data_IF_987160209953
#
_entry.id   IF_987160209953
#
_cell.length_a   1.000
_cell.length_b   1.000
_cell.length_c   1.000
_cell.angle_alpha   90.00
_cell.angle_beta   90.00
_cell.angle_gamma   90.00
#
_symmetry.space_group_name_H-M   'P 1'
#
loop_
_entity.id
_entity.type
_entity.pdbx_description
1 polymer ?
#
# COMPACT_ATOMS: atom_id res chain seq x y z
N UNK A 1 -20.19 -13.53 -7.73
CA UNK A 1 -20.93 -12.45 -6.76
C UNK A 1 -20.58 -12.05 -5.28
N UNK A 2 -20.75 -12.96 -4.12
CA UNK A 2 -20.74 -12.52 -3.09
C UNK A 2 -19.58 -11.63 -2.94
N UNK A 3 -18.34 -11.92 -3.70
CA UNK A 3 -17.14 -11.00 -3.24
C UNK A 3 -17.68 -9.60 -3.55
N UNK A 4 -18.22 -9.13 -4.66
CA UNK A 4 -18.53 -8.03 -5.46
C UNK A 4 -19.93 -7.49 -4.25
N UNK A 5 -20.72 -8.32 -4.17
CA UNK A 5 -21.85 -7.97 -3.06
C UNK A 5 -20.92 -7.51 -1.87
N UNK A 6 -20.32 -7.91 -0.79
CA UNK A 6 -19.26 -8.06 0.09
C UNK A 6 -19.05 -6.18 0.00
N UNK A 7 -18.34 -6.26 -1.52
CA UNK A 7 -17.44 -5.19 -1.15
C UNK A 7 -18.30 -4.03 -2.04
N UNK A 8 -19.50 -3.95 -2.00
CA UNK A 8 -20.30 -2.74 -1.90
C UNK A 8 -20.89 -2.31 -0.92
N UNK A 9 -21.44 -3.20 -0.26
CA UNK A 9 -21.99 -3.10 1.19
C UNK A 9 -21.22 -2.63 2.34
N UNK A 10 -19.82 -3.29 2.30
CA UNK A 10 -18.74 -2.71 3.18
C UNK A 10 -18.56 -1.34 3.61
N UNK A 11 -18.95 0.00 2.72
CA UNK A 11 -18.64 1.19 2.89
C UNK A 11 -19.97 1.70 3.53
N UNK A 12 -21.32 1.34 3.19
CA UNK A 12 -22.26 1.63 3.89
C UNK A 12 -23.68 0.81 3.11
N UNK A 13 -24.24 0.22 4.63
CA UNK A 13 -25.15 -0.39 4.44
C UNK A 13 -26.79 -0.33 2.98
N UNK A 14 -26.94 0.87 3.12
CA UNK A 14 -28.02 1.91 2.63
C UNK A 14 -27.39 2.84 1.69
N UNK A 15 -26.92 2.51 0.27
CA UNK A 15 -26.42 3.65 0.22
C UNK A 15 -27.26 4.64 -0.59
N UNK A 16 -28.59 4.20 -0.91
CA UNK A 16 -29.76 4.96 -1.47
C UNK A 16 -30.85 5.69 -0.53
N UNK A 17 -29.84 5.58 0.47
CA UNK A 17 -30.63 5.99 1.64
C UNK A 17 -30.54 7.36 1.93
N UNK A 18 -32.20 8.22 1.96
CA UNK A 18 -32.26 9.79 2.07
C UNK A 18 -32.52 10.08 3.45
N UNK A 19 -32.10 9.17 4.61
CA UNK A 19 -32.18 9.62 5.98
C UNK A 19 -30.94 11.15 6.13
N UNK A 20 -31.16 11.42 7.08
CA UNK A 20 -30.70 12.99 7.53
C UNK A 20 -29.05 12.49 7.58
N UNK A 21 -28.43 13.49 7.51
CA UNK A 21 -26.55 13.61 7.11
C UNK A 21 -25.66 12.74 8.30
N UNK A 22 -26.22 13.26 9.55
CA UNK A 22 -25.49 12.69 10.67
C UNK A 22 -26.43 11.11 10.87
N UNK A 23 -27.54 10.83 10.79
CA UNK A 23 -27.95 9.05 10.49
C UNK A 23 -27.17 8.29 10.09
N UNK A 24 -27.40 9.02 8.87
CA UNK A 24 -26.42 8.42 7.23
C UNK A 24 -25.25 7.85 7.93
N UNK A 25 -24.23 8.97 8.51
CA UNK A 25 -22.89 8.24 9.01
C UNK A 25 -22.51 7.33 10.03
N UNK A 26 -23.66 7.53 10.92
CA UNK A 26 -24.20 6.30 12.04
C UNK A 26 -24.02 5.43 11.69
N UNK A 27 -25.14 4.91 10.59
CA UNK A 27 -24.89 3.70 10.27
C UNK A 27 -23.72 2.87 9.66
N UNK A 28 -23.10 3.53 9.50
CA UNK A 28 -21.64 2.97 9.02
C UNK A 28 -20.42 3.18 9.60
N UNK A 29 -19.94 2.48 10.72
CA UNK A 29 -18.82 2.68 11.33
C UNK A 29 -17.53 2.84 10.92
N UNK A 30 -17.56 2.56 9.06
CA UNK A 30 -15.97 3.57 9.05
C UNK A 30 -16.50 5.09 8.05
N UNK A 31 -17.98 4.87 7.83
CA UNK A 31 -18.26 6.62 7.57
C UNK A 31 -17.87 7.44 9.05
N UNK A 32 -18.28 6.70 9.99
CA UNK A 32 -18.10 7.81 11.45
C UNK A 32 -16.60 7.83 12.08
N UNK A 33 -16.18 7.03 11.40
CA UNK A 33 -14.14 6.33 12.37
C UNK A 33 -13.61 7.64 10.97
N UNK A 34 -14.26 7.70 9.83
CA UNK A 34 -13.65 8.84 8.42
C UNK A 34 -13.91 10.28 9.14
N UNK A 35 -15.11 10.54 9.67
CA UNK A 35 -15.66 11.76 9.65
C UNK A 35 -15.10 12.17 11.18
N UNK A 36 -14.79 11.33 11.87
CA UNK A 36 -14.46 11.38 13.60
C UNK A 36 -13.15 12.12 12.80
N UNK A 37 -11.95 11.52 11.97
CA UNK A 37 -10.90 11.49 11.75
C UNK A 37 -10.68 12.78 10.72
N UNK A 38 -11.52 13.50 10.15
CA UNK A 38 -11.86 14.43 9.39
C UNK A 38 -12.19 15.33 10.11
N UNK A 39 -13.20 15.35 11.43
CA UNK A 39 -13.49 16.63 12.30
C UNK A 39 -12.14 16.58 13.25
N UNK A 40 -10.73 15.98 13.11
CA UNK A 40 -9.71 16.53 13.77
C UNK A 40 -8.52 17.27 12.92
N UNK A 41 -8.70 16.58 11.29
CA UNK A 41 -7.86 17.01 10.17
C UNK A 41 -8.68 18.75 9.83
N UNK A 42 -9.73 19.00 9.98
CA UNK A 42 -10.39 20.30 9.72
C UNK A 42 -10.30 21.37 11.12
N UNK A 43 -10.00 20.66 12.63
CA UNK A 43 -9.68 21.28 13.49
C UNK A 43 -8.12 22.15 13.62
N UNK A 44 -7.53 21.22 12.42
CA UNK A 44 -5.66 21.45 12.53
C UNK A 44 -5.72 22.31 11.54
N UNK A 45 -6.72 22.54 10.41
CA UNK A 45 -6.66 23.27 9.03
C UNK A 45 -5.82 22.38 7.96
N UNK A 46 -6.02 20.95 8.21
CA UNK A 46 -5.08 20.27 7.44
C UNK A 46 -5.94 19.88 6.03
N UNK A 47 -5.27 19.51 5.39
CA UNK A 47 -5.51 18.63 3.31
C UNK A 47 -5.46 17.64 3.54
N UNK A 48 -6.75 16.00 3.09
CA UNK A 48 -6.89 15.15 3.07
C UNK A 48 -7.04 15.08 2.00
N UNK A 49 -6.54 13.64 1.70
CA UNK A 49 -7.30 12.89 0.54
C UNK A 49 -8.19 11.89 0.90
N UNK A 50 -9.12 11.28 0.28
CA UNK A 50 -10.02 10.35 0.63
C UNK A 50 -10.12 9.39 -0.24
N UNK A 51 -9.66 8.09 -0.75
CA UNK A 51 -10.42 6.99 -1.45
C UNK A 51 -11.62 6.40 -1.57
N UNK A 52 -12.10 6.42 -2.21
CA UNK A 52 -13.44 5.74 -2.64
C UNK A 52 -13.46 5.54 -3.90
N UNK A 53 -14.56 3.70 -4.21
CA UNK A 53 -14.41 2.83 -5.28
C UNK A 53 -15.54 3.59 -5.81
N UNK A 54 -16.15 3.21 -4.68
CA UNK A 54 -18.00 3.68 -6.03
C UNK A 54 -17.56 4.63 -5.71
N UNK A 55 -18.28 5.41 -6.91
CA UNK A 55 -18.37 6.75 -7.88
C UNK A 55 -20.13 7.32 -7.37
N UNK A 56 -20.83 6.60 -7.16
CA UNK A 56 -21.96 6.97 -6.41
C UNK A 56 -21.60 7.57 -4.76
N UNK A 57 -21.00 6.82 -4.24
CA UNK A 57 -20.27 6.83 -2.68
C UNK A 57 -19.30 8.03 -2.67
N UNK A 58 -18.41 8.59 -3.85
CA UNK A 58 -18.11 9.69 -4.15
C UNK A 58 -18.70 11.06 -4.14
N UNK A 59 -19.89 10.55 -4.57
CA UNK A 59 -20.35 11.52 -5.06
C UNK A 59 -21.30 12.62 -3.60
N UNK A 60 -21.92 11.29 -2.78
CA UNK A 60 -23.02 11.27 -1.67
C UNK A 60 -21.89 11.51 -0.21
N UNK A 61 -20.76 11.27 -0.03
CA UNK A 61 -19.57 11.58 0.39
C UNK A 61 -19.53 12.93 0.70
N UNK A 62 -18.95 13.56 -0.81
CA UNK A 62 -18.73 15.17 -1.25
C UNK A 62 -19.97 15.88 -0.48
N UNK A 63 -21.27 15.47 -0.70
CA UNK A 63 -22.51 16.50 -0.40
C UNK A 63 -22.22 16.54 1.22
N UNK A 64 -22.20 14.94 2.13
CA UNK A 64 -22.43 15.06 3.71
C UNK A 64 -20.90 16.27 3.86
N UNK A 65 -19.46 15.58 3.42
CA UNK A 65 -18.55 16.40 3.75
C UNK A 65 -18.94 18.22 3.93
N UNK A 66 -19.05 18.55 2.72
CA UNK A 66 -19.53 19.77 1.88
C UNK A 66 -20.03 20.64 3.14
N UNK A 67 -21.44 20.10 3.25
CA UNK A 67 -22.48 20.74 4.60
C UNK A 67 -21.87 20.61 5.38
N UNK A 68 -20.96 19.23 6.10
CA UNK A 68 -20.73 19.47 7.53
C UNK A 68 -19.64 20.63 7.75
N UNK A 69 -18.46 20.40 6.74
CA UNK A 69 -17.13 21.47 7.03
C UNK A 69 -17.10 23.36 6.59
N UNK A 70 -18.93 23.14 5.84
CA UNK A 70 -19.67 24.16 5.37
C UNK A 70 -18.53 24.67 3.77
N UNK A 71 -17.88 24.06 3.14
CA UNK A 71 -16.65 23.98 1.99
C UNK A 71 -17.91 24.38 0.86
N UNK A 72 -17.46 25.40 -0.04
CA UNK A 72 -18.10 25.84 -1.19
C UNK A 72 -18.63 24.50 -2.23
N UNK A 73 -17.19 23.81 -2.11
CA UNK A 73 -16.98 22.60 -3.04
C UNK A 73 -16.24 21.17 -2.39
N UNK A 74 -15.81 20.20 -2.70
CA UNK A 74 -14.87 19.45 -2.61
C UNK A 74 -14.56 18.57 -4.00
N UNK A 75 -13.55 18.57 -4.70
CA UNK A 75 -13.40 17.94 -5.79
C UNK A 75 -13.27 16.32 -5.80
N UNK A 76 -13.45 15.83 -7.18
CA UNK A 76 -13.56 14.45 -7.96
C UNK A 76 -12.84 14.31 -8.74
N UNK A 77 -11.89 13.13 -8.49
CA UNK A 77 -10.70 13.03 -9.95
C UNK A 77 -11.35 11.26 -9.24
N UNK A 78 -11.98 10.64 -10.68
CA UNK A 78 -12.20 9.22 -11.09
C UNK A 78 -11.96 9.31 -12.34
N UNK A 79 -12.56 7.37 -13.14
CA UNK A 79 -12.13 6.99 -14.07
C UNK A 79 -13.07 8.02 -15.12
N UNK A 80 -13.75 8.62 -14.81
CA UNK A 80 -14.74 9.69 -16.24
C UNK A 80 -14.11 10.73 -16.46
N UNK A 81 -13.38 11.31 -15.24
CA UNK A 81 -12.56 12.59 -15.24
C UNK A 81 -11.37 12.86 -16.66
N UNK A 82 -11.40 14.04 -17.57
CA UNK A 82 -10.91 13.89 -18.36
C UNK A 82 -9.53 14.15 -17.73
N UNK A 83 -8.22 14.12 -18.59
CA UNK A 83 -6.81 14.45 -18.16
C UNK A 83 -6.51 16.40 -17.97
N UNK A 84 -7.38 16.99 -18.86
CA UNK A 84 -7.44 18.72 -18.70
C UNK A 84 -7.71 18.83 -17.36
N UNK A 85 -9.06 18.25 -16.72
CA UNK A 85 -9.84 18.74 -15.99
C UNK A 85 -9.34 17.88 -14.65
N UNK A 86 -8.64 16.97 -14.51
CA UNK A 86 -7.92 16.21 -13.29
C UNK A 86 -6.32 17.42 -13.40
N UNK A 87 -6.09 18.08 -14.24
CA UNK A 87 -4.82 18.81 -14.25
C UNK A 87 -5.13 20.07 -13.55
N UNK A 88 -6.17 20.48 -13.81
CA UNK A 88 -7.14 21.79 -13.28
C UNK A 88 -7.62 21.62 -11.96
N UNK A 89 -8.06 20.29 -11.57
CA UNK A 89 -8.55 20.04 -9.80
C UNK A 89 -6.60 19.43 -9.26
N UNK A 90 -5.92 19.20 -9.30
CA UNK A 90 -5.04 19.05 -8.86
C UNK A 90 -4.09 20.35 -8.69
N UNK A 91 -4.24 21.36 -9.88
CA UNK A 91 -3.45 22.74 -9.44
C UNK A 91 -4.18 23.38 -8.25
N UNK A 92 -6.09 23.37 -8.26
CA UNK A 92 -6.58 24.07 -7.15
C UNK A 92 -5.84 23.27 -6.30
N UNK A 93 -5.72 21.84 -5.83
CA UNK A 93 -6.15 21.43 -4.58
C UNK A 93 -4.48 22.00 -4.04
N UNK A 94 -3.66 21.71 -4.81
CA UNK A 94 -1.98 22.15 -4.72
C UNK A 94 -1.84 23.76 -4.48
N UNK A 95 -2.76 25.02 -4.51
CA UNK A 95 -2.95 25.97 -4.47
C UNK A 95 -2.58 26.54 -3.04
N UNK A 96 -2.33 27.50 -2.54
CA UNK A 96 -2.29 28.09 -1.62
C UNK A 96 -1.77 27.56 -0.29
N UNK A 97 -0.71 26.63 -1.00
CA UNK A 97 0.53 26.27 0.27
C UNK A 97 0.96 27.14 0.92
N UNK A 98 1.02 28.29 1.15
CA UNK A 98 1.03 29.49 1.25
C UNK A 98 -0.26 30.62 2.11
N UNK A 99 -0.86 30.85 2.47
CA UNK A 99 -2.31 31.78 2.88
C UNK A 99 -2.64 30.93 3.99
N UNK A 100 -2.05 30.21 4.84
CA UNK A 100 -2.93 29.29 6.64
C UNK A 100 -3.69 28.61 5.97
N UNK A 101 -4.24 27.95 7.28
CA UNK A 101 -4.88 26.19 7.39
C UNK A 101 -6.53 27.09 6.69
N UNK A 102 -6.65 26.55 5.10
CA UNK A 102 -7.91 26.48 4.64
C UNK A 102 -7.67 24.84 4.69
N UNK A 103 -8.79 24.38 5.39
CA UNK A 103 -9.14 22.89 4.86
C UNK A 103 -9.41 22.72 3.93
N UNK A 104 -8.93 21.48 3.02
CA UNK A 104 -9.59 20.99 2.05
C UNK A 104 -9.49 19.34 1.78
N UNK A 105 -10.47 19.05 0.67
CA UNK A 105 -10.56 17.83 1.08
C UNK A 105 -10.68 17.41 -0.82
N UNK A 106 -10.09 16.54 -1.27
CA UNK A 106 -10.06 15.64 -2.58
C UNK A 106 -10.27 14.26 -2.71
N UNK A 107 -11.58 14.12 -2.89
CA UNK A 107 -11.70 12.82 -3.26
C UNK A 107 -11.33 12.14 -4.64
N UNK A 108 -10.84 10.60 -4.50
CA UNK A 108 -10.33 9.76 -5.14
C UNK A 108 -10.49 8.69 -5.85
N UNK A 109 -11.03 8.02 -6.61
CA UNK A 109 -11.65 6.93 -7.14
C UNK A 109 -9.56 5.86 -7.35
N UNK A 110 -10.05 4.86 -7.19
CA UNK A 110 -8.72 3.35 -7.14
C UNK A 110 -8.29 3.91 -8.61
N UNK A 111 -9.30 4.27 -9.84
CA UNK A 111 -8.13 4.16 -11.08
C UNK A 111 -7.63 5.53 -10.84
N UNK A 112 -7.77 6.43 -10.28
CA UNK A 112 -7.16 8.00 -10.28
C UNK A 112 -4.91 7.63 -10.14
N UNK A 113 -5.13 6.30 -9.15
CA UNK A 113 -3.86 6.04 -8.86
C UNK A 113 -2.56 6.42 -9.45
N UNK A 114 -2.90 5.58 -11.00
CA UNK A 114 -2.08 5.35 -12.54
C UNK A 114 -1.82 6.26 -13.18
N UNK A 115 -2.63 7.72 -12.65
CA UNK A 115 -2.16 9.04 -13.81
C UNK A 115 -0.86 9.69 -13.28
N UNK A 116 -0.13 9.16 -12.12
CA UNK A 116 0.90 9.70 -11.87
C UNK A 116 0.66 11.84 -11.10
N UNK A 117 -0.32 11.77 -10.20
CA UNK A 117 -0.26 13.37 -9.98
C UNK A 117 0.63 12.79 -9.09
N UNK A 118 0.88 14.86 -8.74
CA UNK A 118 1.52 14.97 -7.72
C UNK A 118 0.63 15.80 -6.33
N UNK A 119 0.51 15.57 -5.36
CA UNK A 119 -0.20 15.58 -4.57
C UNK A 119 0.02 16.09 -3.10
N UNK A 120 1.47 16.86 -3.00
CA UNK A 120 2.26 17.43 -1.72
C UNK A 120 1.06 18.19 -0.76
N UNK A 121 0.47 18.69 -1.41
CA UNK A 121 -0.37 19.30 -0.02
C UNK A 121 -1.48 18.88 0.65
N UNK A 122 -1.70 17.37 0.45
CA UNK A 122 -2.15 16.69 1.35
C UNK A 122 -1.31 16.18 2.51
N UNK A 123 -1.67 16.09 3.88
CA UNK A 123 -1.04 15.94 5.23
C UNK A 123 -1.55 14.10 5.39
N UNK A 124 -3.18 14.24 5.02
CA UNK A 124 -3.52 12.91 5.44
C UNK A 124 -4.34 12.04 4.03
N UNK A 125 -4.08 10.51 4.64
CA UNK A 125 -4.50 10.23 3.19
C UNK A 125 -5.75 8.68 3.54
N UNK A 126 -6.53 8.88 3.70
CA UNK A 126 -7.99 8.00 4.22
C UNK A 126 -8.56 6.99 3.14
N UNK A 127 -8.36 5.93 3.16
CA UNK A 127 -8.47 4.90 2.44
C UNK A 127 -10.16 4.12 3.12
N UNK A 128 -11.20 4.72 2.70
CA UNK A 128 -12.57 4.73 2.91
C UNK A 128 -13.26 3.45 2.82
N UNK A 129 -12.80 3.21 1.20
CA UNK A 129 -12.90 1.53 0.91
C UNK A 129 -11.22 1.49 0.41
N UNK A 130 -11.12 0.22 0.86
CA UNK A 130 -9.98 -0.76 0.96
C UNK A 130 -10.33 -1.44 -0.74
N UNK A 131 -8.75 -1.11 -1.69
CA UNK A 131 -8.53 -1.99 -2.35
C UNK A 131 -7.54 -3.03 -2.51
N UNK A 132 -8.25 -4.34 -2.78
CA UNK A 132 -7.57 -5.61 -2.58
C UNK A 132 -6.12 -5.90 -2.84
N UNK A 133 -5.64 -5.34 -3.50
CA UNK A 133 -4.24 -5.02 -4.57
C UNK A 133 -2.82 -4.28 -3.54
N UNK A 134 -2.82 -4.66 -2.43
CA UNK A 134 -1.46 -4.08 -1.84
C UNK A 134 -0.65 -2.77 -3.03
N UNK A 135 -0.31 -2.90 -3.49
CA UNK A 135 0.59 -2.69 -5.00
C UNK A 135 -0.18 -1.14 -5.35
N UNK A 136 -1.49 -1.31 -5.75
CA UNK A 136 -2.26 0.22 -5.91
C UNK A 136 -2.22 1.02 -4.62
N UNK A 137 -2.91 0.37 -3.45
CA UNK A 137 -3.14 1.20 -2.22
C UNK A 137 -1.69 2.09 -1.84
N UNK A 138 -0.16 1.31 -1.94
CA UNK A 138 0.97 1.87 -2.01
C UNK A 138 0.94 3.11 -3.34
N UNK A 139 1.03 2.44 -3.96
CA UNK A 139 1.00 4.03 -5.39
C UNK A 139 -0.19 4.94 -4.79
N UNK A 140 -1.24 4.86 -4.27
CA UNK A 140 -2.11 5.51 -4.26
C UNK A 140 -1.35 6.43 -2.75
N UNK A 141 -0.37 6.22 -2.04
CA UNK A 141 0.11 6.80 -0.74
C UNK A 141 1.44 7.63 -1.47
N UNK A 142 1.90 7.44 -2.51
CA UNK A 142 3.05 7.70 -2.77
C UNK A 142 2.92 8.91 -4.31
N UNK A 143 1.23 9.13 -4.22
CA UNK A 143 1.11 10.44 -4.40
C UNK A 143 1.49 11.67 -3.42
N UNK A 144 1.35 11.24 -2.71
CA UNK A 144 1.59 12.35 -1.53
C UNK A 144 2.82 12.21 -0.75
N UNK A 145 3.26 10.94 -1.10
CA UNK A 145 4.92 10.98 -0.18
C UNK A 145 5.98 10.72 -1.62
N UNK A 146 6.12 12.45 -2.26
CA UNK A 146 7.17 12.76 -3.33
C UNK A 146 7.92 13.80 -2.77
N UNK A 147 8.49 13.77 -3.67
CA UNK A 147 9.56 15.57 -3.72
C UNK A 147 8.72 16.90 -3.53
N UNK A 148 8.95 17.48 -2.46
CA UNK A 148 7.84 18.45 -2.39
C UNK A 148 7.02 18.50 -1.26
N UNK A 149 6.58 17.30 -0.69
CA UNK A 149 6.40 17.34 0.69
C UNK A 149 7.50 17.32 1.82
N UNK A 150 6.96 18.30 2.85
CA UNK A 150 7.59 19.00 3.90
C UNK A 150 7.32 18.65 5.06
N UNK A 151 6.17 18.08 5.09
CA UNK A 151 5.23 17.56 6.23
C UNK A 151 5.13 16.39 6.46
N UNK A 152 5.09 15.40 7.81
CA UNK A 152 4.54 14.37 7.76
C UNK A 152 3.33 13.99 7.43
N UNK A 153 2.92 12.92 6.94
CA UNK A 153 1.79 12.36 5.96
C UNK A 153 1.62 11.05 6.89
N UNK A 154 -0.01 10.99 7.32
CA UNK A 154 -0.77 10.59 7.79
C UNK A 154 -1.75 9.49 7.21
N UNK A 155 -1.60 7.99 7.40
CA UNK A 155 -2.18 7.09 6.64
C UNK A 155 -3.33 6.65 8.10
N UNK A 156 -4.60 6.87 6.85
CA UNK A 156 -5.62 6.32 7.51
C UNK A 156 -6.56 4.73 6.96
N UNK A 157 -6.52 3.81 7.63
CA UNK A 157 -7.74 2.98 7.58
C UNK A 157 -8.67 2.52 8.37
N UNK A 158 -10.33 3.29 8.15
CA UNK A 158 -11.27 3.00 8.75
C UNK A 158 -11.90 1.61 8.78
N UNK A 159 -12.41 1.25 9.55
CA UNK A 159 -12.52 -0.15 9.41
C UNK A 159 -14.10 -0.49 10.88
N UNK A 160 -14.60 -1.55 10.38
CA UNK A 160 -15.96 -1.60 10.77
C UNK A 160 -15.19 -3.09 11.60
N UNK A 161 -15.71 -2.86 12.71
CA UNK A 161 -15.58 -4.51 13.92
C UNK A 161 -17.05 -4.74 14.07
N UNK A 162 -17.44 -5.98 13.76
CA UNK A 162 -18.61 -6.45 14.08
C UNK A 162 -18.63 -6.85 15.54
N UNK A 163 -19.69 -6.50 16.57
CA UNK A 163 -19.71 -6.61 17.70
C UNK A 163 -19.72 -8.20 18.11
N UNK A 164 -20.30 -9.02 17.16
CA UNK A 164 -20.83 -10.71 17.60
C UNK A 164 -19.23 -11.61 16.82
N UNK A 165 -18.52 -11.11 15.92
CA UNK A 165 -17.10 -11.33 15.29
C UNK A 165 -15.90 -10.95 15.69
N UNK A 166 -16.01 -9.60 16.11
CA UNK A 166 -14.90 -9.06 16.50
C UNK A 166 -13.40 -9.16 15.61
N UNK A 167 -12.40 -9.87 16.38
CA UNK A 167 -11.23 -9.70 14.78
C UNK A 167 -11.55 -10.44 13.49
N UNK A 168 -12.70 -11.45 14.15
CA UNK A 168 -13.32 -11.95 12.54
C UNK A 168 -14.29 -10.77 11.71
N UNK A 169 -14.18 -9.87 11.90
CA UNK A 169 -14.97 -8.80 11.22
C UNK A 169 -13.85 -8.84 9.85
N UNK A 170 -15.22 -8.79 8.68
CA UNK A 170 -14.93 -8.86 6.83
C UNK A 170 -13.23 -7.80 7.47
N UNK A 171 -13.57 -6.69 7.42
CA UNK A 171 -12.40 -5.78 7.82
C UNK A 171 -11.01 -6.40 8.07
N UNK A 172 -10.99 -6.58 9.54
CA UNK A 172 -9.50 -7.44 9.86
C UNK A 172 -9.25 -8.54 9.29
N UNK A 173 -10.21 -9.58 8.47
CA UNK A 173 -9.71 -10.34 8.15
C UNK A 173 -9.29 -9.70 6.72
N UNK A 174 -9.73 -8.95 5.64
CA UNK A 174 -9.13 -8.17 4.77
C UNK A 174 -7.60 -7.33 4.68
N UNK A 175 -7.95 -6.74 5.94
CA UNK A 175 -6.60 -6.29 6.67
C UNK A 175 -5.28 -7.31 6.62
N UNK A 176 -5.68 -8.28 7.14
CA UNK A 176 -4.81 -9.68 7.58
C UNK A 176 -4.42 -10.14 5.97
N UNK A 177 -5.07 -10.49 5.23
CA UNK A 177 -4.73 -10.65 4.09
C UNK A 177 -4.04 -9.62 3.04
N UNK A 178 -4.30 -8.23 3.34
CA UNK A 178 -3.18 -7.44 2.37
C UNK A 178 -2.15 -7.63 2.87
N UNK A 179 -1.86 -7.17 4.47
CA UNK A 179 -0.29 -7.44 5.05
C UNK A 179 0.53 -9.45 4.19
N UNK A 180 -0.36 -9.95 4.44
CA UNK A 180 0.22 -11.19 3.73
C UNK A 180 0.75 -11.20 2.48
N UNK A 181 -0.22 -10.74 1.52
CA UNK A 181 0.26 -9.87 0.78
C UNK A 181 1.50 -9.33 0.29
N UNK A 182 1.55 -8.73 0.68
CA UNK A 182 2.48 -7.15 1.06
C UNK A 182 3.96 -8.44 1.31
N UNK A 183 3.65 -9.06 2.52
CA UNK A 183 5.35 -9.35 2.69
C UNK A 183 5.51 -10.71 1.85
N UNK A 184 5.00 -11.43 0.96
CA UNK A 184 5.27 -12.14 0.28
C UNK A 184 5.47 -11.58 -1.36
N UNK A 185 4.73 -10.13 -1.74
CA UNK A 185 5.38 -9.40 -2.82
C UNK A 185 7.15 -8.97 -2.27
N UNK A 186 7.73 -8.56 -0.76
CA UNK A 186 8.57 -7.78 -0.43
C UNK A 186 9.42 -8.87 -0.27
N UNK A 187 8.81 -10.26 0.38
CA UNK A 187 10.15 -11.69 0.34
C UNK A 187 10.33 -11.76 -0.83
N UNK A 188 9.64 -11.47 -2.41
CA UNK A 188 9.71 -12.09 -3.69
C UNK A 188 11.11 -11.03 -4.33
N UNK A 189 10.84 -9.83 -3.77
CA UNK A 189 11.71 -8.18 -4.41
C UNK A 189 12.71 -7.73 -3.89
N UNK A 190 12.90 -8.77 -2.48
CA UNK A 190 14.39 -8.23 -2.17
C UNK A 190 15.50 -8.83 -2.85
N UNK A 191 16.79 -8.27 -2.79
CA UNK A 191 18.07 -9.07 -3.85
C UNK A 191 18.68 -9.62 -2.79
N UNK A 192 18.61 -10.85 -2.91
CA UNK A 192 19.43 -11.68 -2.38
C UNK A 192 20.73 -11.00 -2.21
N UNK A 193 20.81 -9.36 -1.43
CA UNK A 193 22.15 -8.62 -1.41
C UNK A 193 23.22 -9.08 -0.44
N UNK A 194 24.08 -9.18 0.21
CA UNK A 194 24.75 -9.62 0.97
C UNK A 194 24.74 -9.10 2.14
N UNK A 195 24.04 -10.48 3.37
CA UNK A 195 23.86 -9.52 4.20
C UNK A 195 25.26 -10.15 5.39
N UNK A 196 25.32 -9.14 6.42
CA UNK A 196 26.53 -9.47 7.63
C UNK A 196 26.26 -10.72 7.70
N UNK A 197 25.17 -11.18 7.91
CA UNK A 197 25.06 -13.10 8.26
C UNK A 197 25.37 -14.12 6.85
N UNK A 198 25.97 -13.42 5.74
CA UNK A 198 26.83 -14.15 4.24
C UNK A 198 27.92 -14.10 5.09
N UNK A 199 28.69 -12.84 4.67
CA UNK A 199 30.11 -12.80 5.57
C UNK A 199 30.42 -13.84 6.70
N UNK A 200 29.64 -13.71 7.91
CA UNK A 200 29.84 -14.48 8.91
C UNK A 200 29.65 -15.84 8.30
N UNK A 201 29.05 -16.41 7.86
CA UNK A 201 28.83 -18.00 7.19
C UNK A 201 30.04 -18.29 6.55
N UNK A 202 30.73 -17.10 5.20
CA UNK A 202 31.09 -17.69 4.42
C UNK A 202 32.32 -17.91 5.43
N UNK A 203 33.05 -17.08 6.60
CA UNK A 203 34.01 -17.15 7.49
C UNK A 203 34.20 -18.32 8.18
N UNK A 204 32.76 -18.86 8.28
CA UNK A 204 32.95 -20.18 9.32
C UNK A 204 33.22 -21.45 8.37
N UNK A 205 32.87 -21.21 7.31
CA UNK A 205 32.55 -21.59 5.92
C UNK A 205 34.60 -22.24 5.75
N UNK A 206 35.09 -20.81 5.78
CA UNK A 206 37.00 -21.01 5.32
C UNK A 206 37.47 -21.25 6.41
N UNK A 207 36.84 -21.00 7.80
CA UNK A 207 37.53 -21.64 9.32
C UNK A 207 37.54 -23.30 9.29
N UNK A 208 35.94 -23.87 8.68
CA UNK A 208 35.83 -25.26 9.04
C UNK A 208 36.96 -25.44 8.12
N UNK A 209 37.16 -25.33 6.96
CA UNK A 209 37.90 -25.98 5.59
C UNK A 209 39.54 -25.83 6.23
N UNK A 210 39.86 -25.21 6.66
CA UNK A 210 41.35 -24.71 7.11
C UNK A 210 41.59 -25.49 8.35
N UNK A 211 41.22 -26.83 8.59
CA UNK A 211 41.18 -28.01 9.43
C UNK A 211 42.15 -29.14 8.47
N UNK A 212 43.79 -29.33 8.68
CA UNK A 212 44.43 -30.14 7.91
C UNK A 212 44.05 -31.47 8.08
N UNK A 213 43.36 -32.51 7.12
CA UNK A 213 43.81 -33.52 6.63
C UNK A 213 43.81 -33.64 5.25
N UNK A 214 45.08 -33.14 4.92
CA UNK A 214 45.50 -33.83 3.62
C UNK A 214 46.06 -34.74 3.19
N UNK A 215 45.17 -35.91 2.59
CA UNK A 215 45.52 -36.70 2.02
C UNK A 215 45.65 -36.48 0.18
N UNK A 216 46.38 -36.37 -0.59
CA UNK A 216 46.77 -35.40 -1.97
C UNK A 216 46.08 -36.66 -2.53
N UNK A 217 45.09 -35.89 -3.05
CA UNK A 217 44.42 -36.39 -4.62
C UNK A 217 45.14 -35.74 -5.37
N UNK A 218 44.74 -37.01 -6.56
CA UNK A 218 45.72 -36.70 -7.90
C UNK A 218 45.39 -35.69 -8.77
N UNK A 219 44.12 -34.88 -8.26
CA UNK A 219 43.38 -33.54 -9.27
C UNK A 219 42.77 -32.75 -8.25
N UNK A 220 43.25 -32.11 -7.15
CA UNK A 220 42.62 -31.30 -6.16
C UNK A 220 41.83 -29.97 -6.49
N UNK A 221 41.81 -29.37 -7.53
CA UNK A 221 40.58 -29.07 -8.42
C UNK A 221 39.52 -29.68 -8.55
N UNK A 222 39.40 -30.72 -9.14
CA UNK A 222 37.70 -31.54 -9.44
C UNK A 222 37.69 -32.44 -7.82
N UNK A 223 38.26 -32.81 -6.75
CA UNK A 223 38.02 -32.80 -5.44
C UNK A 223 37.40 -31.79 -4.89
N UNK A 224 37.78 -30.47 -5.18
CA UNK A 224 36.87 -29.50 -4.24
C UNK A 224 35.69 -28.96 -4.78
N UNK A 225 35.65 -29.09 -6.61
CA UNK A 225 34.39 -28.45 -7.11
C UNK A 225 33.34 -29.91 -6.33
N UNK A 226 34.10 -30.72 -6.45
CA UNK A 226 32.54 -32.84 -6.16
C UNK A 226 32.29 -31.98 -4.73
N UNK A 227 33.33 -32.13 -3.82
CA UNK A 227 32.97 -31.58 -2.51
C UNK A 227 32.07 -30.41 -1.96
N UNK A 228 32.17 -29.24 -2.63
CA UNK A 228 31.70 -27.88 -3.07
C UNK A 228 30.01 -28.43 -3.54
N UNK A 229 29.74 -28.90 -4.33
CA UNK A 229 28.50 -29.41 -4.53
C UNK A 229 27.77 -30.30 -4.18
N UNK A 230 28.46 -31.56 -3.65
CA UNK A 230 27.84 -32.17 -2.42
C UNK A 230 27.59 -31.90 -0.93
N UNK A 231 28.28 -30.70 -0.99
CA UNK A 231 27.83 -29.54 0.85
C UNK A 231 26.34 -29.18 0.57
N UNK A 232 26.42 -28.66 -0.72
CA UNK A 232 25.32 -27.80 -0.70
C UNK A 232 24.15 -28.72 -1.41
N UNK A 233 24.40 -30.15 -1.40
CA UNK A 233 23.60 -30.81 -1.99
C UNK A 233 23.01 -30.87 -3.10
N UNK A 234 23.59 -30.36 -4.57
CA UNK A 234 23.17 -30.14 -5.65
C UNK A 234 23.76 -31.16 -6.48
N UNK A 235 23.28 -31.80 -7.79
CA UNK A 235 23.79 -32.64 -8.53
C UNK A 235 25.70 -32.62 -9.24
N UNK A 236 26.30 -32.39 -8.84
CA UNK A 236 27.64 -32.18 -10.03
C UNK A 236 27.27 -32.16 -11.46
N UNK A 237 27.10 -30.95 -12.63
CA UNK A 237 27.29 -31.18 -13.29
C UNK A 237 28.54 -31.51 -14.38
N UNK A 238 28.13 -32.18 -15.71
CA UNK A 238 29.47 -32.49 -16.34
C UNK A 238 30.20 -31.46 -17.07
N UNK A 239 31.53 -31.74 -16.91
CA UNK A 239 32.31 -30.92 -17.09
C UNK A 239 32.49 -30.47 -18.49
N UNK A 240 32.36 -29.30 -19.61
CA UNK A 240 32.30 -28.66 -20.79
C UNK A 240 33.75 -29.02 -21.48
N UNK A 241 33.92 -29.17 -22.52
CA UNK A 241 35.21 -29.18 -23.15
C UNK A 241 36.46 -28.38 -22.71
N UNK A 242 36.09 -27.29 -22.65
CA UNK A 242 36.52 -25.87 -22.29
C UNK A 242 36.94 -25.85 -20.77
N UNK A 243 37.06 -26.90 -19.75
CA UNK A 243 37.05 -27.30 -18.68
C UNK A 243 35.89 -26.48 -17.49
N UNK A 244 34.85 -25.67 -17.95
CA UNK A 244 33.61 -24.75 -17.71
C UNK A 244 32.37 -25.90 -17.35
N UNK A 245 31.59 -25.20 -16.03
CA UNK A 245 30.64 -26.48 -15.36
C UNK A 245 29.20 -25.28 -15.73
N UNK A 246 28.29 -26.10 -16.52
CA UNK A 246 27.22 -25.14 -16.47
C UNK A 246 26.11 -25.39 -15.19
N UNK A 247 26.55 -24.24 -15.27
CA UNK A 247 24.87 -23.31 -13.76
C UNK A 247 23.54 -23.63 -14.07
N UNK A 248 22.66 -24.27 -14.04
CA UNK A 248 21.23 -24.56 -13.89
C UNK A 248 20.38 -24.36 -13.08
#
# INVERSE_FOLDING_TARGET
>A
EALHHIRSVSVHPAIDDTSAPESFIADSARLQATFDILDRIHRDGERALVFIESIRMQHRFAELARQRYGLNRIDIINGSTPIPQRQAIVKRFQSNLGHGPSFDLLILGPKAAGTGLTLTAATHVIHLSRWWNPAVEEQCNDRVHRIGQTRPVNIHVPMAIHPAFQEGSFDCLLHSLMCRKRRLATSALWPMGDEEDDVATLRQGLEAAAKPDSQAETDPLAAAIRKMFERDGIPVPAAQADGSYPFS
#
